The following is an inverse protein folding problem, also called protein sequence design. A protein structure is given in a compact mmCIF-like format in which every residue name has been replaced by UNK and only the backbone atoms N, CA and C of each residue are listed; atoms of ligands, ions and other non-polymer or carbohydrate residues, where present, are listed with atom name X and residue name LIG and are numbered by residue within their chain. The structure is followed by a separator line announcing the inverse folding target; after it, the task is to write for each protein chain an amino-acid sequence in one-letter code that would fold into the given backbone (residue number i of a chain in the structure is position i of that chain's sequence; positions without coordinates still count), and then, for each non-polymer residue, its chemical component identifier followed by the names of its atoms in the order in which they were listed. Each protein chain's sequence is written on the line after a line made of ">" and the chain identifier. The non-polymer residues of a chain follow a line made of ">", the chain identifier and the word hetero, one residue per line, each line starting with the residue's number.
data_IF_847522037185
#
_entry.id   IF_847522037185
#
_cell.length_a   1.000
_cell.length_b   1.000
_cell.length_c   1.000
_cell.angle_alpha   90.00
_cell.angle_beta   90.00
_cell.angle_gamma   90.00
#
_symmetry.space_group_name_H-M   'P 1'
#
loop_
_entity.id
_entity.type
_entity.pdbx_description
1 polymer ?
#
# COMPACT_ATOMS: atom_id res chain seq x y z
N UNK A 1 -9.13 13.99 17.95
CA UNK A 1 -10.78 14.18 18.19
C UNK A 1 -11.04 14.90 19.36
N UNK A 2 -10.31 14.04 20.28
CA UNK A 2 -10.61 14.32 22.10
C UNK A 2 -10.31 15.73 22.57
N UNK A 3 -9.29 15.93 22.29
CA UNK A 3 -8.41 17.76 22.17
C UNK A 3 -9.69 18.72 22.24
N UNK A 4 -10.16 18.52 20.72
CA UNK A 4 -10.66 19.86 20.22
C UNK A 4 -12.55 19.44 21.34
N UNK A 5 -12.72 18.03 21.40
CA UNK A 5 -13.89 18.07 22.32
C UNK A 5 -14.33 18.48 23.57
N UNK A 6 -13.03 18.45 24.24
CA UNK A 6 -12.45 18.90 25.59
C UNK A 6 -12.58 20.39 25.79
N UNK A 7 -12.34 21.04 24.77
CA UNK A 7 -12.54 22.68 24.61
C UNK A 7 -14.15 22.96 23.88
N UNK A 8 -14.86 21.76 24.17
CA UNK A 8 -16.39 22.48 23.46
C UNK A 8 -15.97 22.72 21.80
N UNK A 9 -14.90 22.44 21.02
CA UNK A 9 -15.03 22.44 19.61
C UNK A 9 -15.95 21.66 18.96
N UNK A 10 -16.80 21.56 18.70
CA UNK A 10 -17.43 20.58 17.61
C UNK A 10 -16.52 19.68 16.52
N UNK A 11 -16.26 18.85 16.75
CA UNK A 11 -15.28 17.77 16.28
C UNK A 11 -15.72 16.51 15.21
N UNK A 12 -15.78 16.18 14.27
CA UNK A 12 -16.07 14.83 14.00
C UNK A 12 -15.06 14.20 12.56
N UNK A 13 -15.20 12.49 12.82
CA UNK A 13 -14.37 11.84 12.29
C UNK A 13 -15.05 11.84 11.30
N UNK A 14 -14.86 11.77 9.63
CA UNK A 14 -15.57 11.66 8.40
C UNK A 14 -14.72 10.58 7.40
N UNK A 15 -13.64 9.69 7.89
CA UNK A 15 -12.97 9.02 7.02
C UNK A 15 -12.22 9.84 5.94
N UNK A 16 -11.91 9.16 5.11
CA UNK A 16 -10.94 10.22 4.19
C UNK A 16 -12.10 9.77 2.53
N UNK A 17 -11.78 11.08 2.17
CA UNK A 17 -12.55 11.34 0.36
C UNK A 17 -12.36 10.34 -0.32
N UNK A 18 -11.29 9.84 -0.32
CA UNK A 18 -10.42 8.62 -1.43
C UNK A 18 -11.68 7.45 -1.21
N UNK A 19 -11.95 6.98 0.41
CA UNK A 19 -13.09 6.25 0.04
C UNK A 19 -14.64 6.52 -0.85
N UNK A 20 -14.57 7.58 -1.39
CA UNK A 20 -15.65 7.33 -2.47
C UNK A 20 -14.88 7.14 -3.94
N UNK A 21 -13.75 6.79 -4.49
CA UNK A 21 -12.88 7.03 -5.62
C UNK A 21 -13.42 5.85 -6.23
N UNK A 22 -13.94 4.54 -5.35
CA UNK A 22 -14.98 3.45 -5.90
C UNK A 22 -15.62 3.51 -6.88
N UNK A 23 -16.58 4.47 -7.03
CA UNK A 23 -17.56 5.06 -8.02
C UNK A 23 -17.36 5.46 -9.18
N UNK A 24 -15.98 5.94 -9.30
CA UNK A 24 -15.46 6.27 -10.76
C UNK A 24 -14.37 4.75 -11.15
N UNK A 25 -13.92 4.82 -10.45
CA UNK A 25 -12.55 3.31 -10.42
C UNK A 25 -12.93 2.35 -10.31
N UNK A 26 -13.88 1.71 -9.70
CA UNK A 26 -13.59 0.32 -9.84
C UNK A 26 -13.85 -0.32 -11.00
N UNK A 27 -13.20 -1.67 -10.95
CA UNK A 27 -12.94 -2.46 -11.97
C UNK A 27 -13.67 -4.19 -12.01
N UNK A 28 -14.13 -5.14 -12.37
CA UNK A 28 -14.48 -6.02 -12.41
C UNK A 28 -13.35 -6.49 -13.11
N UNK A 29 -12.74 -6.18 -14.17
CA UNK A 29 -11.50 -6.48 -14.71
C UNK A 29 -10.24 -6.75 -13.58
N UNK A 30 -9.91 -7.81 -13.45
CA UNK A 30 -8.24 -7.98 -12.73
C UNK A 30 -7.12 -8.45 -13.70
N UNK A 31 -5.96 -7.74 -13.39
CA UNK A 31 -5.17 -8.30 -14.13
C UNK A 31 -4.13 -9.54 -13.73
N UNK A 32 -4.51 -10.07 -12.60
CA UNK A 32 -4.06 -10.81 -11.73
C UNK A 32 -2.56 -10.39 -11.29
N UNK A 33 -2.38 -9.13 -11.01
CA UNK A 33 -1.18 -8.91 -10.84
C UNK A 33 -0.87 -8.51 -9.44
N UNK A 34 0.36 -8.86 -8.74
CA UNK A 34 0.43 -7.78 -7.34
C UNK A 34 1.43 -6.73 -6.94
N UNK A 35 0.67 -5.48 -6.67
CA UNK A 35 1.23 -4.76 -6.20
C UNK A 35 2.08 -4.33 -4.96
N UNK A 36 3.48 -4.06 -5.21
CA UNK A 36 3.85 -3.56 -4.13
C UNK A 36 4.38 -1.85 -3.87
N UNK A 37 3.39 -1.27 -3.44
CA UNK A 37 3.46 0.21 -3.33
C UNK A 37 3.89 0.97 -1.97
N UNK A 38 5.08 1.51 -2.54
CA UNK A 38 6.01 2.16 -1.52
C UNK A 38 5.66 1.50 -0.06
N UNK A 39 6.26 0.11 -0.18
CA UNK A 39 6.18 -0.95 1.04
C UNK A 39 7.17 -0.26 2.23
N UNK A 40 6.90 -0.44 3.76
CA UNK A 40 7.88 -0.51 4.32
C UNK A 40 9.19 -0.69 4.23
N UNK A 41 10.28 0.08 4.42
CA UNK A 41 11.57 -0.02 4.20
C UNK A 41 12.46 0.45 5.35
N UNK A 42 13.54 -0.84 5.65
CA UNK A 42 14.27 -0.13 6.90
C UNK A 42 14.75 1.56 6.49
N UNK A 43 14.80 2.13 7.36
CA UNK A 43 15.67 3.32 6.97
C UNK A 43 16.51 3.87 8.35
N UNK A 44 16.79 2.91 9.35
CA UNK A 44 17.87 2.78 10.15
C UNK A 44 19.23 2.46 9.60
N UNK A 45 20.35 3.27 9.73
CA UNK A 45 21.69 2.80 9.49
C UNK A 45 21.86 1.79 9.94
N UNK A 46 22.26 0.67 9.14
CA UNK A 46 22.91 -0.77 9.48
C UNK A 46 24.07 -0.72 10.15
N UNK A 47 25.02 -1.57 10.51
CA UNK A 47 26.58 -0.98 10.49
C UNK A 47 27.03 -2.27 9.37
N UNK A 48 28.21 -1.78 8.99
CA UNK A 48 29.16 -2.58 7.98
C UNK A 48 29.01 -4.30 8.45
N UNK A 49 28.99 -4.94 9.48
CA UNK A 49 29.09 -6.39 9.80
C UNK A 49 27.48 -6.37 9.58
N UNK A 50 26.15 -6.18 9.67
CA UNK A 50 25.04 -6.21 9.26
C UNK A 50 25.05 -6.24 8.10
N UNK A 51 25.25 -5.49 7.08
CA UNK A 51 25.19 -5.61 6.16
C UNK A 51 25.59 -6.55 5.04
N UNK A 52 27.29 -7.00 5.77
CA UNK A 52 27.75 -8.31 5.31
C UNK A 52 26.83 -9.58 5.69
N UNK A 53 26.75 -9.96 6.99
CA UNK A 53 25.77 -10.75 7.42
C UNK A 53 24.79 -10.69 6.47
N UNK A 54 23.91 -9.73 6.12
CA UNK A 54 22.41 -9.70 5.15
C UNK A 54 23.11 -10.26 3.59
N UNK A 55 23.93 -9.67 3.16
CA UNK A 55 24.67 -10.19 1.88
C UNK A 55 25.17 -11.72 1.90
N UNK A 56 25.25 -12.54 2.48
CA UNK A 56 25.69 -13.91 3.11
C UNK A 56 24.66 -14.66 2.99
N UNK A 57 23.64 -14.17 3.94
CA UNK A 57 22.35 -15.20 4.23
C UNK A 57 21.36 -14.92 3.06
N UNK A 58 21.57 -13.61 2.07
CA UNK A 58 20.51 -13.92 0.83
C UNK A 58 21.21 -13.95 -0.35
N UNK A 59 22.96 -14.55 -0.24
CA UNK A 59 23.22 -15.13 -1.73
C UNK A 59 22.70 -16.23 -1.98
N UNK A 60 21.69 -17.34 -1.29
CA UNK A 60 21.41 -18.30 -2.15
C UNK A 60 20.41 -17.62 -3.21
N UNK A 61 19.62 -16.51 -2.55
CA UNK A 61 18.60 -15.67 -3.38
C UNK A 61 18.74 -14.86 -4.01
N UNK A 62 20.23 -14.86 -4.73
CA UNK A 62 21.04 -13.76 -5.83
C UNK A 62 20.05 -13.39 -7.05
N UNK A 63 19.78 -14.83 -8.01
CA UNK A 63 18.87 -14.12 -9.09
C UNK A 63 17.77 -14.19 -8.64
N UNK A 64 17.01 -14.16 -7.65
CA UNK A 64 15.90 -13.91 -7.33
C UNK A 64 15.76 -11.89 -7.02
N UNK A 65 16.46 -11.75 -6.09
CA UNK A 65 16.93 -10.69 -5.63
C UNK A 65 17.50 -9.58 -6.78
N UNK A 66 18.45 -10.34 -7.82
CA UNK A 66 18.44 -9.60 -8.75
C UNK A 66 17.25 -9.14 -9.51
N UNK A 67 16.42 -9.83 -10.20
CA UNK A 67 14.96 -9.87 -11.02
C UNK A 67 14.61 -8.81 -9.83
N UNK A 68 14.32 -8.88 -8.93
CA UNK A 68 13.50 -7.80 -7.79
C UNK A 68 13.85 -6.39 -7.83
N UNK A 69 15.25 -6.43 -7.93
CA UNK A 69 16.35 -5.14 -8.21
C UNK A 69 15.60 -4.40 -9.19
N UNK A 70 15.78 -4.87 -10.48
CA UNK A 70 16.00 -4.67 -12.17
C UNK A 70 14.44 -4.10 -11.81
N UNK A 71 13.45 -4.55 -11.31
CA UNK A 71 11.88 -4.67 -11.55
C UNK A 71 11.85 -3.17 -10.29
N UNK A 72 12.16 -2.73 -9.49
CA UNK A 72 11.90 -2.04 -8.40
C UNK A 72 12.79 -0.97 -8.96
N UNK A 73 13.69 -0.65 -9.24
CA UNK A 73 14.79 0.37 -10.16
C UNK A 73 14.69 0.28 -11.52
N UNK A 74 13.55 -0.20 -12.46
CA UNK A 74 13.63 0.27 -13.82
C UNK A 74 14.51 0.33 -14.48
N UNK A 75 15.34 -1.18 -14.30
CA UNK A 75 16.87 -1.86 -14.80
C UNK A 75 17.94 -1.60 -13.86
N UNK A 76 17.88 -0.31 -13.50
CA UNK A 76 18.91 0.00 -12.76
C UNK A 76 19.34 -0.68 -11.10
N UNK A 77 20.27 -2.13 -11.56
CA UNK A 77 21.21 -2.57 -10.66
C UNK A 77 22.41 -2.07 -10.22
N UNK A 78 22.72 -1.02 -9.31
CA UNK A 78 23.38 -0.71 -8.54
C UNK A 78 23.90 -1.49 -7.36
N UNK A 79 24.92 -1.40 -6.56
CA UNK A 79 25.20 -2.05 -5.33
C UNK A 79 23.94 -1.48 -4.28
N UNK A 80 24.04 -0.66 -4.34
CA UNK A 80 22.97 0.39 -3.42
C UNK A 80 21.21 0.04 -3.38
N UNK A 81 21.47 -0.06 -4.73
CA UNK A 81 20.12 -0.99 -4.65
C UNK A 81 19.32 -2.12 -5.08
N UNK A 82 20.38 -2.79 -4.91
CA UNK A 82 20.76 -4.12 -4.78
C UNK A 82 20.85 -4.16 -3.23
N UNK A 83 21.16 -3.90 -2.90
CA UNK A 83 21.62 -3.95 -1.15
C UNK A 83 20.34 -3.53 -0.40
N UNK A 84 19.53 -2.45 -0.92
CA UNK A 84 18.38 -2.45 -0.07
C UNK A 84 16.91 -3.10 -0.79
N UNK A 85 17.66 -4.00 -1.72
CA UNK A 85 16.66 -5.23 -2.24
C UNK A 85 16.83 -6.41 -1.37
N UNK A 86 18.37 -6.76 -0.68
CA UNK A 86 18.38 -7.92 0.56
C UNK A 86 17.37 -7.61 1.20
N UNK A 87 17.54 -6.05 2.13
CA UNK A 87 16.97 -5.62 2.78
C UNK A 87 15.18 -6.00 3.08
N UNK A 88 14.69 -5.32 1.83
CA UNK A 88 13.41 -5.73 1.22
C UNK A 88 13.06 -7.68 1.38
N UNK A 89 14.21 -7.80 0.25
CA UNK A 89 14.00 -9.66 0.48
C UNK A 89 13.55 -10.13 1.78
N UNK A 90 14.76 -10.13 2.45
CA UNK A 90 14.60 -10.22 3.89
C UNK A 90 13.63 -10.17 4.74
N UNK A 91 13.02 -8.93 5.02
CA UNK A 91 12.00 -8.80 5.69
C UNK A 91 10.57 -9.84 4.79
N UNK A 92 10.83 -9.41 3.24
CA UNK A 92 9.31 -9.82 3.08
C UNK A 92 9.13 -11.47 2.76
N UNK A 93 10.00 -12.11 2.55
CA UNK A 93 10.03 -13.71 2.42
C UNK A 93 9.67 -14.35 3.64
N UNK A 94 9.77 -13.50 4.91
CA UNK A 94 8.74 -13.89 6.44
C UNK A 94 7.45 -14.58 5.72
N UNK A 95 6.89 -13.68 5.05
CA UNK A 95 5.31 -14.11 4.75
C UNK A 95 4.95 -14.26 3.17
N UNK A 96 5.86 -13.45 2.22
CA UNK A 96 5.08 -13.80 0.99
C UNK A 96 6.29 -14.74 0.36
N UNK A 97 5.86 -15.32 -0.71
CA UNK A 97 6.56 -16.49 -1.24
C UNK A 97 7.61 -15.70 -2.11
N UNK A 98 8.70 -16.74 -2.57
CA UNK A 98 9.88 -15.96 -3.28
C UNK A 98 9.18 -15.69 -4.88
N UNK A 99 8.27 -16.39 -5.49
CA UNK A 99 7.72 -16.03 -6.93
C UNK A 99 6.99 -14.86 -6.46
N UNK A 100 5.94 -14.84 -5.57
CA UNK A 100 5.43 -13.69 -5.44
C UNK A 100 6.12 -12.58 -5.67
N UNK A 101 7.31 -12.54 -4.64
CA UNK A 101 8.18 -11.31 -4.46
C UNK A 101 9.01 -10.83 -5.99
N UNK A 102 9.33 -12.18 -7.16
CA UNK A 102 9.89 -11.90 -8.48
C UNK A 102 8.67 -11.58 -9.35
N UNK A 103 7.59 -11.93 -8.87
CA UNK A 103 6.60 -11.27 -10.35
C UNK A 103 5.75 -10.59 -9.94
N UNK A 104 5.46 -9.95 -8.50
CA UNK A 104 4.92 -8.74 -8.26
C UNK A 104 5.84 -7.46 -9.11
N UNK A 105 4.80 -6.24 -9.33
CA UNK A 105 5.01 -4.73 -9.94
C UNK A 105 5.14 -4.21 -8.65
N UNK A 106 6.63 -3.08 -9.00
CA UNK A 106 7.01 -2.46 -7.96
C UNK A 106 6.64 -0.57 -8.32
N UNK A 107 6.17 -0.08 -7.59
CA UNK A 107 5.05 1.36 -7.43
C UNK A 107 6.21 2.15 -6.34
N UNK A 108 6.34 3.16 -6.84
CA UNK A 108 6.83 4.09 -5.64
C UNK A 108 5.97 5.86 -6.31
N UNK A 109 5.51 6.52 -4.87
CA UNK A 109 4.62 7.49 -5.31
C UNK A 109 5.43 8.60 -5.17
N UNK A 110 6.83 8.88 -4.48
CA UNK A 110 7.66 9.96 -5.24
C UNK A 110 7.60 10.39 -6.63
N UNK A 111 7.44 10.96 -6.75
CA UNK A 111 7.37 12.11 -8.26
C UNK A 111 8.22 13.61 -8.22
N UNK A 112 9.29 13.29 -8.56
CA UNK A 112 9.51 14.52 -8.98
C UNK A 112 8.75 15.65 -9.89
N UNK A 113 8.55 17.07 -9.13
CA UNK A 113 7.84 17.97 -9.96
C UNK A 113 8.60 18.34 -11.21
N UNK A 114 9.63 18.09 -11.21
CA UNK A 114 10.25 18.60 -12.89
C UNK A 114 9.95 17.71 -13.84
N UNK A 115 9.05 16.10 -13.53
CA UNK A 115 8.99 15.46 -14.34
C UNK A 115 7.15 15.58 -15.04
N UNK A 116 6.54 16.54 -14.52
CA UNK A 116 5.59 17.16 -15.13
C UNK A 116 5.70 18.64 -15.86
N UNK A 117 5.12 18.79 -16.87
CA UNK A 117 4.60 20.06 -17.50
C UNK A 117 3.58 20.56 -16.79
N UNK A 118 2.48 20.04 -16.56
CA UNK A 118 0.88 20.62 -15.87
C UNK A 118 0.27 19.94 -14.97
N UNK A 119 -0.47 20.68 -14.10
CA UNK A 119 -0.57 20.00 -13.02
C UNK A 119 -2.58 18.53 -13.77
N UNK A 120 -2.54 19.09 -15.18
CA UNK A 120 -3.74 18.20 -15.63
C UNK A 120 -2.45 16.46 -15.75
N UNK A 121 -1.33 17.00 -16.16
CA UNK A 121 -0.19 15.70 -16.53
C UNK A 121 -0.45 14.85 -15.17
N UNK A 122 -0.62 15.44 -13.59
CA UNK A 122 -0.19 14.91 -12.66
C UNK A 122 -1.26 14.12 -12.57
N UNK A 123 -3.06 14.65 -12.65
CA UNK A 123 -4.38 14.02 -12.45
C UNK A 123 -3.98 13.04 -13.30
N UNK A 124 -3.35 13.14 -14.68
CA UNK A 124 -3.52 11.98 -15.21
C UNK A 124 -2.71 10.55 -15.35
N UNK A 125 -1.65 11.19 -14.27
CA UNK A 125 -0.74 9.65 -13.72
C UNK A 125 -1.17 9.09 -12.78
N UNK A 126 -1.79 10.66 -11.38
CA UNK A 126 -2.85 9.64 -10.52
C UNK A 126 -3.81 8.87 -11.13
N UNK A 127 -4.70 9.29 -11.53
CA UNK A 127 -5.49 7.96 -12.82
C UNK A 127 -4.84 6.83 -13.15
N UNK A 128 -4.12 6.87 -13.89
CA UNK A 128 -3.44 5.81 -14.33
C UNK A 128 -3.73 4.79 -13.43
N UNK A 129 -3.12 5.19 -12.42
CA UNK A 129 -2.29 4.61 -10.98
C UNK A 129 -3.62 4.02 -10.73
N UNK A 130 -4.37 4.90 -10.37
CA UNK A 130 -6.24 4.35 -9.73
C UNK A 130 -6.74 3.04 -10.56
N UNK A 131 -6.46 3.40 -11.81
CA UNK A 131 -6.96 2.23 -12.73
C UNK A 131 -5.89 1.01 -12.56
N UNK A 132 -5.17 0.93 -12.51
CA UNK A 132 -3.91 0.18 -12.02
C UNK A 132 -4.45 -0.46 -10.75
N UNK A 133 -4.31 -0.01 -9.45
CA UNK A 133 -4.84 -0.18 -8.54
C UNK A 133 -6.34 -1.17 -8.54
N UNK A 134 -7.35 -0.27 -9.22
CA UNK A 134 -8.95 -1.30 -9.50
C UNK A 134 -8.54 -2.49 -10.08
N UNK A 135 -7.58 -2.75 -10.69
CA UNK A 135 -7.58 -4.14 -11.38
C UNK A 135 -6.59 -5.24 -10.79
N UNK A 136 -5.91 -4.38 -9.80
CA UNK A 136 -4.58 -5.65 -9.12
C UNK A 136 -5.58 -6.42 -8.57
N UNK A 137 -4.82 -7.76 -8.48
CA UNK A 137 -5.68 -8.96 -7.61
C UNK A 137 -4.74 -9.08 -6.12
N UNK A 138 -3.93 -7.89 -5.38
CA UNK A 138 -3.40 -7.71 -4.45
C UNK A 138 -2.38 -6.90 -4.34
N UNK A 139 -2.75 -5.12 -3.46
CA UNK A 139 -2.20 -4.12 -2.95
C UNK A 139 -1.30 -4.51 -1.48
N UNK A 140 0.07 -4.66 -1.54
CA UNK A 140 0.77 -4.31 -0.27
C UNK A 140 1.28 -2.89 -0.46
N UNK A 141 1.04 -2.39 0.95
CA UNK A 141 1.73 -1.01 1.19
C UNK A 141 1.82 -0.11 2.41
N UNK A 142 2.51 0.60 2.72
CA UNK A 142 2.57 1.31 4.25
C UNK A 142 1.90 2.88 3.65
N UNK A 143 1.28 3.30 2.43
CA UNK A 143 0.74 4.39 2.19
C UNK A 143 -0.73 4.25 2.59
N UNK A 144 -1.25 4.98 3.48
CA UNK A 144 -2.58 5.07 3.88
C UNK A 144 -3.74 5.48 2.66
N UNK A 145 -2.76 6.39 1.68
CA UNK A 145 -3.53 7.27 0.53
C UNK A 145 -3.52 6.14 -0.84
N UNK A 146 -2.90 5.14 -0.65
CA UNK A 146 -3.02 4.27 -1.43
C UNK A 146 -4.07 2.70 -1.26
N UNK A 147 -3.82 2.75 0.53
CA UNK A 147 -4.79 1.74 0.78
C UNK A 147 -6.14 2.24 0.59
N UNK A 148 -6.49 3.35 1.03
CA UNK A 148 -8.09 3.80 1.27
C UNK A 148 -8.60 3.78 -0.04
N UNK A 149 -7.94 4.10 -1.19
CA UNK A 149 -8.37 4.13 -2.91
C UNK A 149 -8.50 2.44 -2.93
N UNK A 150 -7.74 1.78 -2.77
CA UNK A 150 -7.78 0.46 -2.81
C UNK A 150 -9.05 -0.48 -2.34
N UNK A 151 -9.66 0.09 -1.01
CA UNK A 151 -10.28 -0.50 -0.63
C UNK A 151 -11.73 -0.13 -1.34
N UNK A 152 -12.04 1.60 -1.42
CA UNK A 152 -13.35 1.54 -1.86
C UNK A 152 -13.10 1.28 -3.27
N UNK A 153 -12.40 0.72 -3.97
CA UNK A 153 -12.37 0.11 -5.65
C UNK A 153 -12.61 -1.66 -5.47
N UNK A 154 -12.98 -2.17 -4.09
CA UNK A 154 -12.46 -3.30 -3.45
C UNK A 154 -11.57 -4.03 -3.96
N UNK A 155 -10.36 -3.78 -4.36
CA UNK A 155 -9.38 -4.25 -4.41
C UNK A 155 -8.69 -4.78 -3.08
N UNK A 156 -7.95 -6.02 -2.95
CA UNK A 156 -7.58 -6.24 -1.76
C UNK A 156 -6.39 -5.80 -1.82
N UNK A 157 -6.31 -5.13 -0.26
CA UNK A 157 -5.12 -4.40 0.13
C UNK A 157 -4.82 -5.01 1.60
N UNK A 158 -3.13 -5.32 1.48
CA UNK A 158 -2.48 -5.19 3.20
C UNK A 158 -1.59 -4.00 3.13
N UNK A 159 -2.03 -3.52 4.54
CA UNK A 159 -1.04 -2.56 4.96
C UNK A 159 -0.03 -2.78 5.93
N UNK A 160 0.46 -2.07 5.76
CA UNK A 160 2.24 -2.36 6.37
C UNK A 160 2.45 -1.80 7.51
N UNK A 161 1.78 -1.75 9.15
CA UNK A 161 2.09 -1.16 10.22
C UNK A 161 3.31 -1.46 10.71
N UNK A 162 3.90 0.06 10.78
CA UNK A 162 5.44 0.02 11.30
C UNK A 162 5.08 0.39 12.83
N UNK A 163 5.67 -0.54 14.01
CA UNK A 163 5.38 -0.12 15.29
C UNK A 163 6.14 0.57 15.94
N UNK A 164 7.14 0.52 15.44
CA UNK A 164 8.20 2.21 15.90
C UNK A 164 8.09 3.24 15.84
N UNK A 165 7.23 3.62 14.88
CA UNK A 165 6.44 4.71 14.13
C UNK A 165 4.62 5.06 14.77
N UNK A 166 4.55 4.14 15.16
CA UNK A 166 2.92 4.13 15.65
C UNK A 166 2.74 5.20 16.82
N UNK A 167 3.44 5.09 18.06
CA UNK A 167 3.30 5.72 18.81
C UNK A 167 3.37 7.36 18.80
N UNK A 168 3.93 7.71 17.42
CA UNK A 168 3.70 9.22 16.61
C UNK A 168 2.58 9.22 15.97
N UNK A 169 2.48 8.41 15.16
CA UNK A 169 1.30 8.28 14.06
C UNK A 169 -0.26 7.85 14.84
N UNK A 170 -0.56 7.10 15.69
CA UNK A 170 -1.71 6.73 16.62
C UNK A 170 -2.46 7.67 16.63
N UNK A 171 -2.02 9.10 16.86
CA UNK A 171 -3.15 9.97 17.35
C UNK A 171 -3.77 10.70 16.21
N UNK A 172 -2.96 10.06 14.44
CA UNK A 172 -3.84 10.11 13.50
C UNK A 172 -4.27 9.73 12.61
N UNK A 173 -3.98 8.36 12.81
CA UNK A 173 -4.35 6.88 12.24
C UNK A 173 -5.39 6.20 12.86
N UNK A 174 -5.87 6.42 14.13
CA UNK A 174 -6.91 6.05 15.09
C UNK A 174 -8.37 5.87 14.38
N UNK A 175 -8.14 4.74 14.20
CA UNK A 175 -10.08 4.57 13.87
C UNK A 175 -9.67 4.25 11.97
N UNK A 176 -8.93 4.63 11.40
CA UNK A 176 -8.56 3.96 9.74
C UNK A 176 -7.71 2.90 10.17
N UNK A 177 -6.54 2.37 11.17
CA UNK A 177 -5.94 1.29 10.51
C UNK A 177 -6.99 -0.04 10.68
N UNK A 178 -7.73 -0.05 11.44
CA UNK A 178 -8.88 -0.72 11.58
C UNK A 178 -10.27 -1.62 10.30
N UNK A 179 -9.38 -0.56 9.26
CA UNK A 179 -10.48 -0.53 7.59
C UNK A 179 -9.35 -1.83 6.99
N UNK A 180 -8.21 -1.86 7.18
CA UNK A 180 -7.55 -3.05 6.55
C UNK A 180 -6.98 -4.03 7.24
N UNK A 181 -6.47 -4.72 6.53
CA UNK A 181 -5.66 -6.23 6.25
C UNK A 181 -4.40 -5.55 6.93
N UNK A 182 -3.39 -5.95 8.13
CA UNK A 182 -2.69 -5.43 8.53
C UNK A 182 -1.69 -6.67 8.59
N UNK A 183 -0.45 -6.16 8.51
CA UNK A 183 0.95 -6.66 8.86
C UNK A 183 1.94 -5.64 9.22
N UNK A 184 1.97 -6.67 10.75
CA UNK A 184 2.95 -5.37 11.41
C UNK A 184 4.20 -5.49 11.56
N UNK A 185 4.83 -4.88 11.42
CA UNK A 185 6.76 -4.97 11.92
C UNK A 185 7.27 -3.90 13.03
N UNK A 186 8.00 -4.50 13.00
CA UNK A 186 8.90 -3.88 14.49
C UNK A 186 10.48 -4.36 13.92
N UNK A 187 11.09 -3.63 14.04
CA UNK A 187 12.73 -3.40 13.98
C UNK A 187 12.99 -4.12 12.92
N UNK A 188 12.75 -4.14 11.90
CA UNK A 188 12.36 -4.55 10.36
C UNK A 188 12.10 -6.18 10.40
N UNK A 189 11.41 -6.35 11.11
CA UNK A 189 10.98 -7.71 10.95
C UNK A 189 9.38 -7.95 11.13
N UNK A 190 8.94 -8.79 10.06
CA UNK A 190 7.22 -8.69 10.22
C UNK A 190 7.07 -9.40 11.96
N UNK A 191 6.20 -9.24 12.72
CA UNK A 191 6.14 -9.58 13.68
C UNK A 191 5.17 -10.41 14.43
N UNK A 192 3.56 -10.11 13.42
CA UNK A 192 2.44 -10.68 13.15
C UNK A 192 1.30 -9.89 12.02
N UNK A 193 0.47 -10.46 12.02
CA UNK A 193 -0.65 -10.25 11.08
C UNK A 193 -2.14 -9.89 11.91
N UNK A 194 -3.15 -9.55 11.35
CA UNK A 194 -4.12 -9.90 11.20
C UNK A 194 -4.95 -11.04 10.66
N UNK A 195 -4.30 -10.86 9.76
CA UNK A 195 -4.71 -12.28 8.47
C UNK A 195 -4.05 -13.28 9.19
N UNK A 196 -4.65 -14.59 8.43
CA UNK A 196 -4.28 -15.50 9.18
C UNK A 196 -2.93 -16.15 8.64
N UNK A 197 -2.30 -17.12 9.13
CA UNK A 197 -0.72 -17.19 8.74
C UNK A 197 -0.47 -17.61 7.53
N UNK A 198 0.75 -17.36 7.30
CA UNK A 198 1.47 -17.37 6.34
C UNK A 198 0.44 -17.08 4.60
N UNK A 199 0.62 -16.32 3.56
CA UNK A 199 0.36 -16.35 2.39
C UNK A 199 0.78 -16.88 1.53
N UNK A 200 1.21 -18.50 1.92
CA UNK A 200 1.41 -19.21 1.22
C UNK A 200 0.64 -19.82 -0.20
N UNK A 201 1.43 -19.59 -1.31
CA UNK A 201 0.85 -20.49 -2.60
C UNK A 201 0.73 -22.18 -2.31
N UNK A 202 -0.58 -21.98 -2.06
CA UNK A 202 -1.07 -23.65 -2.45
C UNK A 202 -2.53 -23.04 -3.76
N UNK A 203 -1.65 -22.99 -4.68
CA UNK A 203 -2.96 -23.05 -5.82
C UNK A 203 -3.16 -21.77 -6.25
N UNK A 204 -2.71 -21.08 -6.76
CA UNK A 204 -3.23 -20.06 -7.97
C UNK A 204 -3.95 -18.59 -6.95
N UNK A 205 -4.50 -18.83 -5.72
CA UNK A 205 -5.75 -18.23 -5.35
C UNK A 205 -5.07 -17.45 -3.97
N UNK A 206 -5.31 -16.06 -4.58
CA UNK A 206 -5.19 -15.10 -2.93
C UNK A 206 -6.62 -14.85 -2.61
N UNK A 207 -6.70 -15.86 -1.54
CA UNK A 207 -8.26 -15.39 -0.86
C UNK A 207 -8.45 -14.72 -0.06
N UNK A 208 -7.63 -12.90 -0.31
CA UNK A 208 -7.61 -11.80 0.59
C UNK A 208 -8.79 -11.43 0.44
N UNK A 209 -9.44 -11.19 1.27
CA UNK A 209 -10.69 -10.27 1.09
C UNK A 209 -10.81 -8.96 2.55
N UNK A 210 -11.05 -8.04 1.29
CA UNK A 210 -10.93 -6.75 2.85
C UNK A 210 -11.87 -6.89 3.72
N UNK A 211 -11.71 -6.02 4.84
CA UNK A 211 -12.18 -6.22 5.59
C UNK A 211 -13.87 -5.45 5.35
N UNK A 212 -14.97 -5.57 6.13
CA UNK A 212 -16.15 -4.46 5.26
C UNK A 212 -16.49 -3.29 6.18
N UNK A 213 -15.66 -3.29 7.54
CA UNK A 213 -15.84 -2.22 8.57
C UNK A 213 -15.64 -0.74 7.97
N UNK A 214 -14.95 -0.39 6.63
CA UNK A 214 -14.73 0.64 5.70
C UNK A 214 -16.52 1.21 4.95
N UNK A 215 -17.60 -0.17 4.87
CA UNK A 215 -18.36 0.05 3.82
C UNK A 215 -19.03 1.12 4.72
N UNK A 216 -19.23 1.08 6.10
CA UNK A 216 -20.17 2.19 6.35
C UNK A 216 -19.41 3.71 6.41
N UNK A 217 -18.45 4.62 6.39
CA UNK A 217 -17.60 5.38 6.28
C UNK A 217 -17.77 5.68 4.57
N UNK A 218 -17.78 4.60 3.46
CA UNK A 218 -17.68 5.25 2.58
C UNK A 218 -19.20 5.58 2.21
N UNK A 219 -20.03 4.73 2.89
CA UNK A 219 -21.54 4.95 2.41
C UNK A 219 -21.92 6.71 3.16
N UNK A 220 -21.55 6.79 4.39
CA UNK A 220 -21.98 8.12 4.92
C UNK A 220 -21.05 9.34 3.95
N UNK A 221 -19.98 8.89 3.22
CA UNK A 221 -19.61 10.18 2.50
C UNK A 221 -20.25 10.45 1.25
N UNK A 222 -20.76 9.12 0.90
CA UNK A 222 -21.38 9.31 -0.28
C UNK A 222 -22.71 10.30 -0.20
N UNK A 223 -23.24 10.00 0.95
CA UNK A 223 -24.30 10.36 1.35
C UNK A 223 -24.49 11.72 1.43
N UNK A 224 -23.05 12.21 2.00
CA UNK A 224 -22.83 13.67 2.10
C UNK A 224 -22.72 14.50 1.03
N UNK A 225 -21.96 13.66 0.14
CA UNK A 225 -21.36 14.13 -1.09
C UNK A 225 -22.99 14.30 -2.52
N UNK A 226 -23.60 13.27 -2.04
CA UNK A 226 -25.24 13.43 -2.63
C UNK A 226 -26.04 14.56 -2.65
N UNK A 227 -25.95 14.84 -0.75
CA UNK A 227 -26.79 16.16 -0.42
C UNK A 227 -26.55 17.06 -0.97
N UNK A 228 -25.15 17.63 -0.88
CA UNK A 228 -24.76 18.38 -1.61
C UNK A 228 -24.43 18.54 -2.84
N UNK A 229 -25.19 17.45 -4.17
CA UNK A 229 -24.45 18.27 -5.53
C UNK A 229 -23.25 17.93 -5.49
N UNK A 230 -22.26 17.74 -4.78
CA UNK A 230 -21.06 17.21 -5.17
C UNK A 230 -20.72 16.73 -6.72
N UNK A 231 -21.33 15.59 -7.16
CA UNK A 231 -21.34 14.84 -7.93
C UNK A 231 -21.42 15.79 -9.43
N UNK A 232 -20.45 16.34 -9.97
CA UNK A 232 -20.19 17.35 -10.68
C UNK A 232 -19.53 16.08 -11.83
N UNK A 233 -20.17 15.49 -12.71
CA UNK A 233 -19.80 14.84 -13.88
C UNK A 233 -20.28 13.24 -13.58
N UNK A 234 -21.52 12.76 -13.53
CA UNK A 234 -21.49 11.69 -13.78
C UNK A 234 -21.31 11.57 -15.38
N UNK A 235 -19.84 11.27 -16.31
CA UNK A 235 -19.62 11.00 -17.11
C UNK A 235 -20.59 9.69 -17.97
N UNK A 236 -21.38 10.19 -17.97
CA UNK A 236 -21.91 8.30 -18.86
C UNK A 236 -21.22 8.26 -20.19
N UNK A 237 -20.98 7.05 -19.94
CA UNK A 237 -20.17 6.09 -20.98
C UNK A 237 -20.86 6.56 -22.35
N UNK A 238 -20.00 6.55 -23.06
CA UNK A 238 -20.10 7.22 -24.91
C UNK A 238 -19.86 5.50 -25.19
#
# INVERSE_FOLDING_TARGET
>A
MNLLQQHHIKAFFTGCLTLTLGETFHSEEKDGKIYFVDPYMPVHRKSNLQKILLLLKTAPHFKAIKKITAKRYKGEVTFRNYLNTCFFYKIYQTFFSKEILQDAEYIKHIYKPEGFSSENQMFQEAEKLLRKYAKAKLVVTSRIHCALPCLSMETPVIYIDDLEKSEISSCRLDGLLELFNLLFIEKDKIVGSDIADKINFVDSQITISNKTTYRKLKNDLIEILNKNNYFIHKNKPS
#
